data_IF_178307044069
#
_entry.id   IF_178307044069
#
_cell.length_a   1.000
_cell.length_b   1.000
_cell.length_c   1.000
_cell.angle_alpha   90.00
_cell.angle_beta   90.00
_cell.angle_gamma   90.00
#
_symmetry.space_group_name_H-M   'P 1'
#
loop_
_entity.id
_entity.type
_entity.pdbx_description
1 polymer ?
#
# COMPACT_ATOMS: atom_id res chain seq x y z
N UNK A 1 0.34 -32.15 17.42
CA UNK A 1 -1.23 -31.26 16.92
C UNK A 1 -1.15 -30.25 17.63
N UNK A 2 -2.02 -29.05 16.65
CA UNK A 2 -1.55 -27.72 17.09
C UNK A 2 -3.14 -27.34 17.51
N UNK A 3 -3.08 -25.76 17.80
CA UNK A 3 -4.32 -25.27 18.60
C UNK A 3 -4.23 -23.54 17.82
N UNK A 4 -5.43 -23.40 17.59
CA UNK A 4 -5.79 -22.36 17.05
C UNK A 4 -6.16 -21.18 18.32
N UNK A 5 -5.41 -19.49 18.10
CA UNK A 5 -5.33 -19.00 19.60
C UNK A 5 -5.84 -17.75 19.15
N UNK A 6 -7.15 -17.26 19.26
CA UNK A 6 -7.55 -15.99 19.43
C UNK A 6 -6.63 -14.81 20.41
N UNK A 7 -6.44 -13.58 19.41
CA UNK A 7 -5.52 -12.60 20.50
C UNK A 7 -6.89 -11.53 20.23
N UNK A 8 -7.21 -10.85 21.40
CA UNK A 8 -8.18 -9.41 21.42
C UNK A 8 -7.98 -9.26 23.13
N UNK A 9 -8.10 -7.32 22.83
CA UNK A 9 -7.63 -6.82 24.42
C UNK A 9 -6.49 -7.28 24.72
N UNK A 10 -5.56 -8.06 24.43
CA UNK A 10 -4.45 -8.24 25.26
C UNK A 10 -4.52 -9.70 26.24
N UNK A 11 -5.74 -10.36 25.68
CA UNK A 11 -6.19 -11.81 26.04
C UNK A 11 -5.96 -12.56 24.90
N UNK A 12 -5.70 -14.01 25.16
CA UNK A 12 -5.17 -15.14 24.21
C UNK A 12 -6.73 -15.80 24.47
N UNK A 13 -7.12 -16.34 23.43
CA UNK A 13 -8.18 -17.41 23.65
C UNK A 13 -8.18 -18.95 22.58
N UNK A 14 -8.08 -19.92 23.69
CA UNK A 14 -7.57 -20.94 22.63
C UNK A 14 -9.14 -21.33 21.99
N UNK A 15 -8.85 -21.64 20.87
CA UNK A 15 -10.44 -22.32 20.38
C UNK A 15 -10.64 -23.21 20.38
N UNK A 16 -9.87 -23.87 18.67
CA UNK A 16 -9.71 -24.97 17.99
C UNK A 16 -8.95 -25.84 17.97
N UNK A 17 -8.83 -27.19 17.67
CA UNK A 17 -7.56 -27.90 17.18
C UNK A 17 -7.64 -28.24 15.64
N UNK A 18 -6.41 -27.72 15.12
CA UNK A 18 -5.60 -27.87 13.62
C UNK A 18 -4.79 -29.54 13.62
N UNK A 19 -5.35 -29.67 12.88
CA UNK A 19 -4.23 -30.82 12.30
C UNK A 19 -2.75 -30.55 11.39
N UNK A 20 -1.90 -31.51 11.94
CA UNK A 20 -0.41 -30.79 11.42
C UNK A 20 -0.61 -30.35 9.84
N UNK A 21 -1.04 -31.61 9.02
CA UNK A 21 -1.16 -31.24 7.73
C UNK A 21 -2.41 -30.02 7.20
N UNK A 22 -2.91 -29.76 8.18
CA UNK A 22 -3.74 -28.51 7.63
C UNK A 22 -2.88 -26.91 7.92
N UNK A 23 -2.40 -27.06 9.24
CA UNK A 23 -1.72 -26.65 9.39
C UNK A 23 -0.29 -26.21 8.28
N UNK A 24 0.06 -27.23 8.08
CA UNK A 24 1.16 -27.01 6.54
C UNK A 24 0.74 -26.71 5.65
N UNK A 25 -0.17 -26.88 5.25
CA UNK A 25 -1.27 -26.61 4.22
C UNK A 25 -1.50 -24.84 4.08
N UNK A 26 -1.93 -24.35 5.62
CA UNK A 26 -1.86 -23.22 5.71
C UNK A 26 -0.37 -22.42 5.41
N UNK A 27 0.23 -22.95 6.36
CA UNK A 27 2.00 -22.37 5.80
C UNK A 27 2.25 -22.17 4.50
N UNK A 28 1.85 -23.06 3.88
CA UNK A 28 2.81 -23.28 2.64
C UNK A 28 1.91 -22.13 1.79
N UNK A 29 0.65 -22.24 1.43
CA UNK A 29 -0.13 -21.23 0.96
C UNK A 29 -0.08 -19.84 0.98
N UNK A 30 0.11 -19.71 2.45
CA UNK A 30 0.03 -18.37 3.28
C UNK A 30 1.30 -17.84 2.50
N UNK A 31 2.88 -18.15 2.50
CA UNK A 31 3.76 -17.21 1.81
C UNK A 31 4.22 -16.66 0.63
N UNK A 32 3.41 -16.71 0.24
CA UNK A 32 3.24 -15.42 -0.86
C UNK A 32 2.82 -14.13 -0.15
N UNK A 33 2.33 -14.06 0.58
CA UNK A 33 1.12 -13.49 1.83
C UNK A 33 2.12 -12.72 2.32
N UNK A 34 3.30 -13.51 3.06
CA UNK A 34 4.16 -13.35 4.38
C UNK A 34 5.41 -12.51 3.42
N UNK A 35 5.66 -12.53 1.97
CA UNK A 35 6.66 -12.10 1.28
C UNK A 35 6.05 -10.81 0.95
N UNK A 36 4.77 -10.42 0.60
CA UNK A 36 4.49 -9.27 0.50
C UNK A 36 4.50 -8.30 2.01
N UNK A 37 3.95 -9.14 3.04
CA UNK A 37 4.46 -8.37 4.49
C UNK A 37 5.91 -7.35 4.42
N UNK A 38 6.88 -8.72 4.04
CA UNK A 38 7.99 -8.20 4.70
C UNK A 38 8.30 -7.17 3.97
N UNK A 39 7.92 -7.09 2.56
CA UNK A 39 7.55 -5.96 1.84
C UNK A 39 7.18 -4.23 2.10
N UNK A 40 6.16 -4.79 2.48
CA UNK A 40 4.81 -3.55 3.24
C UNK A 40 6.25 -2.85 4.60
N UNK A 41 6.82 -3.77 5.25
CA UNK A 41 7.34 -3.18 6.57
C UNK A 41 8.51 -2.64 5.65
N UNK A 42 8.75 -3.00 4.90
CA UNK A 42 10.06 -1.60 4.21
C UNK A 42 9.95 0.09 4.77
N UNK A 43 8.27 0.18 4.75
CA UNK A 43 8.33 1.67 5.53
C UNK A 43 8.05 1.69 6.31
N UNK A 44 8.03 1.03 7.21
CA UNK A 44 7.67 0.67 8.72
C UNK A 44 8.53 2.19 9.64
N UNK A 45 9.92 2.30 9.32
CA UNK A 45 11.14 2.73 9.63
C UNK A 45 11.26 4.12 9.23
N UNK A 46 10.78 4.51 8.05
CA UNK A 46 10.92 5.73 7.65
C UNK A 46 9.24 6.45 8.24
N UNK A 47 8.36 5.67 8.00
CA UNK A 47 6.74 6.23 9.07
C UNK A 47 7.37 6.47 10.61
N UNK A 48 7.98 5.58 11.52
CA UNK A 48 8.28 6.03 12.77
C UNK A 48 9.06 7.08 12.94
N UNK A 49 9.94 7.23 12.13
CA UNK A 49 10.79 8.82 12.52
C UNK A 49 9.88 9.58 11.92
N UNK A 50 8.91 9.53 10.87
CA UNK A 50 8.00 10.06 10.65
C UNK A 50 7.16 11.26 11.75
N UNK A 51 6.60 10.06 12.39
CA UNK A 51 5.67 9.92 13.25
C UNK A 51 6.25 10.83 14.40
N UNK A 52 8.12 10.39 14.98
CA UNK A 52 8.69 11.48 16.02
C UNK A 52 8.73 12.70 15.66
N UNK A 53 8.58 12.61 14.41
CA UNK A 53 9.22 14.36 13.72
C UNK A 53 7.44 14.76 13.91
N UNK A 54 6.26 14.56 13.25
CA UNK A 54 5.57 15.06 13.86
C UNK A 54 5.03 15.79 15.40
N UNK A 55 5.25 14.55 16.61
CA UNK A 55 5.03 14.63 17.55
C UNK A 55 6.25 15.42 18.47
N UNK A 56 7.11 15.73 18.11
CA UNK A 56 8.19 16.61 17.81
C UNK A 56 7.63 17.94 17.96
N UNK A 57 7.53 18.26 16.29
CA UNK A 57 7.34 19.55 16.06
C UNK A 57 5.87 20.29 16.84
N UNK A 58 4.61 19.38 16.59
CA UNK A 58 3.42 19.64 17.29
C UNK A 58 3.69 20.08 19.00
N UNK A 59 4.79 19.30 19.59
CA UNK A 59 4.79 19.58 20.66
C UNK A 59 5.25 21.37 21.23
N UNK A 60 4.51 22.05 21.41
CA UNK A 60 4.64 23.58 21.98
C UNK A 60 5.82 24.06 23.00
N UNK A 61 6.67 22.74 23.36
CA UNK A 61 7.90 23.15 24.37
C UNK A 61 9.24 22.16 23.93
N UNK A 62 8.63 21.88 22.60
CA UNK A 62 9.89 21.02 21.84
C UNK A 62 11.31 22.08 21.89
N UNK A 63 12.51 21.51 21.91
CA UNK A 63 13.91 22.26 22.12
C UNK A 63 14.36 22.54 21.30
N UNK A 64 14.93 23.20 19.91
CA UNK A 64 15.71 23.06 18.78
C UNK A 64 16.18 22.20 18.76
N UNK A 65 16.99 21.45 19.37
CA UNK A 65 17.75 20.17 19.71
C UNK A 65 17.35 18.72 19.12
N UNK A 66 16.02 18.75 19.39
CA UNK A 66 14.86 17.93 19.26
C UNK A 66 14.69 17.91 18.05
N UNK A 67 13.95 19.43 17.52
CA UNK A 67 13.85 19.96 16.38
C UNK A 67 14.63 18.67 15.40
N UNK A 68 16.49 19.51 15.85
CA UNK A 68 17.14 19.00 14.63
C UNK A 68 17.25 17.36 14.68
N UNK A 69 17.38 16.56 15.60
CA UNK A 69 17.65 15.36 15.89
C UNK A 69 16.58 14.64 15.12
N UNK A 70 15.07 15.37 15.28
CA UNK A 70 13.86 14.42 14.21
C UNK A 70 14.12 14.57 12.86
N UNK A 71 14.57 16.05 12.63
CA UNK A 71 15.07 16.10 10.96
C UNK A 71 15.91 14.84 10.74
N UNK A 72 17.16 15.34 11.66
CA UNK A 72 18.14 14.80 10.80
C UNK A 72 18.00 12.82 10.34
N UNK A 73 17.56 12.47 11.66
CA UNK A 73 16.85 11.17 11.82
C UNK A 73 15.50 10.89 10.51
N UNK A 74 14.87 11.46 10.24
CA UNK A 74 14.44 11.33 8.91
C UNK A 74 14.63 11.35 7.61
N UNK A 75 15.45 12.31 7.73
CA UNK A 75 16.53 12.36 6.54
C UNK A 75 17.31 11.60 6.24
N UNK A 76 17.95 10.50 7.48
CA UNK A 76 18.55 9.38 7.64
C UNK A 76 17.55 7.91 7.05
N UNK A 77 16.64 8.14 7.66
CA UNK A 77 15.27 6.94 6.86
C UNK A 77 14.91 6.97 6.02
N UNK A 78 14.89 8.25 5.18
CA UNK A 78 14.52 8.29 3.42
C UNK A 78 15.36 8.39 3.14
N UNK A 79 16.60 8.11 3.31
CA UNK A 79 17.60 7.83 2.48
C UNK A 79 17.84 5.91 2.44
N UNK A 80 17.63 5.40 3.62
CA UNK A 80 17.86 3.96 3.84
C UNK A 80 16.39 3.28 3.32
N UNK A 81 15.20 4.17 3.99
CA UNK A 81 13.98 3.75 2.78
C UNK A 81 14.18 3.40 1.09
N UNK A 82 14.59 4.13 0.34
CA UNK A 82 15.46 4.33 -1.23
C UNK A 82 16.46 3.21 -1.26
N UNK A 83 17.22 3.35 -0.43
CA UNK A 83 18.26 2.50 -0.96
C UNK A 83 18.06 0.57 -0.72
N UNK A 84 16.86 0.54 0.18
CA UNK A 84 16.68 -0.66 0.71
C UNK A 84 16.01 -1.28 -0.38
N UNK A 85 14.86 -0.21 -1.07
CA UNK A 85 14.04 -0.95 -2.20
C UNK A 85 15.23 -1.36 -3.35
N UNK A 86 16.06 -0.49 -3.26
CA UNK A 86 17.19 -0.23 -5.07
C UNK A 86 18.15 -1.41 -4.91
N UNK A 87 18.81 -2.20 -3.50
CA UNK A 87 19.10 -3.38 -3.33
C UNK A 87 17.97 -4.61 -3.35
N UNK A 88 17.08 -4.69 -3.11
CA UNK A 88 16.09 -5.68 -3.50
C UNK A 88 15.39 -5.92 -4.75
N UNK A 89 15.58 -4.56 -5.28
CA UNK A 89 14.85 -4.86 -7.27
C UNK A 89 16.27 -5.81 -7.61
N UNK A 90 17.91 -4.79 -7.09
CA UNK A 90 18.85 -5.65 -7.63
C UNK A 90 18.89 -6.64 -7.50
N UNK A 91 18.49 -7.51 -6.55
CA UNK A 91 19.13 -8.63 -6.41
C UNK A 91 17.78 -9.77 -6.40
N UNK A 92 16.58 -9.25 -6.60
CA UNK A 92 15.20 -10.31 -6.69
C UNK A 92 14.41 -10.17 -7.28
N UNK A 93 15.05 -9.12 -8.44
CA UNK A 93 13.32 -8.23 -9.76
C UNK A 93 13.93 -8.69 -11.18
N UNK A 94 13.00 -8.86 -11.78
CA UNK A 94 13.15 -8.53 -13.21
C UNK A 94 13.78 -7.21 -13.38
N UNK A 95 14.08 -7.24 -14.62
CA UNK A 95 14.01 -6.23 -15.76
C UNK A 95 13.61 -4.99 -15.46
N UNK A 96 12.45 -5.70 -16.03
CA UNK A 96 10.87 -4.89 -15.89
C UNK A 96 10.15 -4.20 -14.84
N UNK A 97 10.94 -4.81 -13.51
CA UNK A 97 10.67 -4.58 -12.17
C UNK A 97 11.58 -2.72 -12.08
N UNK A 98 12.95 -3.37 -11.86
CA UNK A 98 14.37 -2.50 -12.05
C UNK A 98 13.98 -1.10 -12.68
N UNK A 99 13.45 -1.10 -13.93
CA UNK A 99 13.15 -0.45 -14.59
C UNK A 99 12.14 0.63 -14.35
N UNK A 100 10.35 0.26 -14.09
CA UNK A 100 9.93 0.43 -13.17
C UNK A 100 9.67 1.57 -11.64
N UNK A 101 10.70 1.12 -11.33
CA UNK A 101 11.24 1.31 -10.03
C UNK A 101 11.95 2.26 -10.44
N UNK A 102 13.10 2.68 -11.05
CA UNK A 102 13.40 3.65 -11.34
C UNK A 102 13.19 4.81 -12.05
N UNK A 103 11.56 4.76 -13.28
CA UNK A 103 10.67 5.35 -13.72
C UNK A 103 9.89 6.53 -12.31
N UNK A 104 9.76 5.36 -11.43
CA UNK A 104 8.77 5.94 -10.36
C UNK A 104 9.65 7.40 -9.63
N UNK A 105 10.95 6.36 -9.01
CA UNK A 105 11.93 7.48 -8.57
C UNK A 105 12.33 8.89 -9.15
N UNK A 106 12.40 8.66 -10.82
CA UNK A 106 13.10 9.67 -11.48
C UNK A 106 12.03 10.78 -12.01
N UNK A 107 10.34 10.00 -11.77
CA UNK A 107 9.48 10.99 -11.78
C UNK A 107 8.79 11.68 -10.85
N UNK A 108 9.25 11.83 -9.56
CA UNK A 108 9.25 12.28 -8.32
C UNK A 108 10.33 13.41 -8.25
N UNK A 109 11.59 12.62 -8.19
CA UNK A 109 12.83 13.60 -8.71
C UNK A 109 12.49 14.82 -9.59
N UNK A 110 12.18 14.59 -10.72
CA UNK A 110 12.46 15.69 -11.61
C UNK A 110 10.51 16.40 -12.03
N UNK A 111 9.48 16.12 -11.11
CA UNK A 111 8.57 16.91 -11.08
C UNK A 111 8.30 17.08 -9.36
N UNK A 112 9.11 16.86 -8.27
CA UNK A 112 9.19 17.68 -6.77
C UNK A 112 10.12 18.25 -6.45
N UNK A 113 9.60 19.72 -6.25
CA UNK A 113 10.63 20.62 -5.70
C UNK A 113 11.17 19.73 -4.59
N UNK A 114 10.53 19.72 -3.45
CA UNK A 114 10.47 19.39 -2.08
C UNK A 114 10.98 18.09 -2.09
N UNK A 115 10.78 17.26 -2.52
CA UNK A 115 11.98 16.26 -3.08
C UNK A 115 13.66 16.41 -3.43
N UNK A 116 13.39 17.05 -3.97
CA UNK A 116 14.99 17.78 -4.41
C UNK A 116 15.56 18.61 -3.38
N UNK A 117 14.99 19.26 -3.12
CA UNK A 117 15.41 19.92 -1.49
C UNK A 117 15.48 19.17 -0.35
N UNK A 118 14.62 18.14 -0.19
CA UNK A 118 15.18 17.27 1.04
C UNK A 118 16.43 16.34 0.55
N UNK A 119 16.77 15.94 -0.48
CA UNK A 119 17.50 15.17 -1.00
C UNK A 119 18.92 15.82 -0.80
N UNK A 120 18.85 17.17 -1.32
CA UNK A 120 20.50 18.05 -1.06
C UNK A 120 20.28 18.70 0.61
N UNK A 121 19.06 18.46 1.25
CA UNK A 121 19.15 19.43 2.63
C UNK A 121 19.90 17.80 3.40
N UNK A 122 19.48 16.61 3.13
CA UNK A 122 19.99 15.56 3.45
C UNK A 122 21.72 15.67 3.45
N UNK A 123 22.06 15.64 2.33
CA UNK A 123 23.91 15.79 1.98
C UNK A 123 24.42 17.24 2.52
N UNK A 124 23.73 18.43 2.96
CA UNK A 124 24.02 19.54 4.10
C UNK A 124 24.48 18.21 5.19
N UNK A 125 23.14 18.19 5.61
CA UNK A 125 22.86 17.59 7.10
C UNK A 125 24.42 17.06 7.57
N UNK A 126 25.02 16.30 6.82
CA UNK A 126 25.53 15.12 6.83
C UNK A 126 27.15 15.51 6.89
N UNK A 127 27.21 16.54 6.02
CA UNK A 127 28.62 17.08 5.96
C UNK A 127 28.96 18.72 5.59
N UNK A 128 28.23 19.36 6.22
CA UNK A 128 28.17 21.07 6.05
C UNK A 128 26.87 21.93 6.90
N UNK A 129 26.24 21.41 8.36
CA UNK A 129 25.94 21.84 8.75
C UNK A 129 24.48 21.35 9.84
N UNK A 130 23.93 22.27 10.59
CA UNK A 130 22.35 21.90 11.60
C UNK A 130 21.14 22.42 10.03
N UNK A 131 20.58 21.70 9.66
CA UNK A 131 19.78 21.75 9.07
C UNK A 131 18.43 22.50 9.18
N UNK A 132 18.87 23.85 10.00
CA UNK A 132 17.66 24.33 10.69
C UNK A 132 18.14 26.06 10.51
N UNK A 133 17.91 26.98 10.41
CA UNK A 133 18.46 28.52 10.47
C UNK A 133 17.14 29.19 11.67
N UNK A 134 15.89 28.86 11.39
CA UNK A 134 15.24 29.32 12.13
C UNK A 134 13.85 28.33 12.92
N UNK A 135 13.88 28.30 14.05
CA UNK A 135 12.44 27.48 14.67
C UNK A 135 11.09 28.62 15.56
N UNK A 136 10.36 29.36 14.76
CA UNK A 136 9.50 30.26 15.45
C UNK A 136 8.49 29.32 16.31
N UNK A 137 7.85 29.73 17.51
CA UNK A 137 7.67 28.79 18.82
C UNK A 137 6.63 30.73 19.18
N UNK A 138 5.49 30.70 18.62
CA UNK A 138 4.41 32.08 18.76
C UNK A 138 3.47 30.88 18.98
N UNK A 139 2.33 31.54 20.69
CA UNK A 139 2.04 30.96 21.63
C UNK A 139 0.60 30.52 20.98
N UNK A 140 0.24 31.06 19.73
CA UNK A 140 -0.98 31.22 19.06
C UNK A 140 -0.09 30.17 17.06
N UNK A 141 0.75 30.21 17.15
CA UNK A 141 0.70 29.49 15.94
C UNK A 141 1.62 28.54 15.90
N UNK A 142 1.83 27.15 14.84
CA UNK A 142 2.80 26.48 14.58
C UNK A 142 4.05 26.77 14.26
N UNK A 143 4.97 25.76 14.81
CA UNK A 143 6.27 25.91 14.96
C UNK A 143 6.38 25.64 13.74
N UNK A 144 7.08 27.31 13.19
CA UNK A 144 7.88 27.00 11.88
C UNK A 144 9.35 26.83 11.69
N UNK A 145 9.44 26.28 10.39
CA UNK A 145 11.07 25.48 10.50
C UNK A 145 11.24 25.73 9.44
N UNK A 146 12.43 26.77 9.15
CA UNK A 146 12.90 26.83 7.99
C UNK A 146 14.41 27.55 8.03
N UNK A 147 15.07 27.17 6.92
CA UNK A 147 16.24 27.22 6.39
C UNK A 147 16.29 28.38 5.53
N UNK A 148 17.76 29.52 5.60
CA UNK A 148 17.75 30.71 5.13
C UNK A 148 17.99 30.59 3.48
N UNK A 149 17.70 30.62 2.54
CA UNK A 149 18.11 29.94 0.89
C UNK A 149 19.49 30.44 0.62
N UNK A 150 20.19 31.56 1.11
CA UNK A 150 21.68 32.34 0.67
C UNK A 150 22.15 31.43 1.71
N UNK A 151 22.47 30.89 2.98
CA UNK A 151 23.11 30.39 3.68
C UNK A 151 23.39 29.35 3.48
N UNK A 152 22.21 28.65 2.73
CA UNK A 152 22.00 27.04 2.08
C UNK A 152 22.99 26.97 1.12
N UNK A 153 22.64 27.69 -0.17
CA UNK A 153 23.61 27.97 -1.42
C UNK A 153 24.99 27.91 -0.88
N UNK A 154 25.71 28.97 0.09
CA UNK A 154 27.13 29.33 0.04
C UNK A 154 27.79 28.14 1.37
N UNK A 155 26.69 27.45 1.95
CA UNK A 155 27.16 26.45 2.91
C UNK A 155 27.49 25.18 2.20
N UNK A 156 26.74 24.82 1.01
CA UNK A 156 26.65 23.80 0.98
C UNK A 156 27.19 23.37 -0.71
N UNK A 157 28.27 22.71 -0.64
CA UNK A 157 29.72 22.92 -1.84
C UNK A 157 28.74 21.36 -2.26
N UNK A 158 28.10 20.24 -1.53
CA UNK A 158 27.74 19.25 -2.77
C UNK A 158 26.75 18.97 -3.20
N UNK A 159 26.07 20.36 -4.08
CA UNK A 159 24.69 20.67 -3.87
C UNK A 159 24.74 20.02 -5.28
N UNK A 160 23.49 19.53 -5.91
CA UNK A 160 23.31 19.29 -7.11
C UNK A 160 23.48 20.41 -8.03
N UNK A 161 24.02 20.85 -9.04
CA UNK A 161 23.98 21.80 -10.38
C UNK A 161 23.07 22.37 -10.57
N UNK A 162 21.80 21.56 -11.14
CA UNK A 162 20.43 21.63 -11.56
C UNK A 162 19.60 22.47 -10.07
N UNK A 163 19.37 21.89 -9.34
CA UNK A 163 19.11 21.92 -8.04
C UNK A 163 19.10 23.33 -7.65
N UNK A 164 20.61 24.02 -7.38
CA UNK A 164 21.46 24.57 -7.46
C UNK A 164 20.68 26.03 -8.71
N UNK A 165 20.52 25.79 -9.85
CA UNK A 165 20.17 26.98 -10.50
C UNK A 165 18.47 27.19 -10.57
N UNK A 166 17.71 26.09 -9.89
CA UNK A 166 16.84 26.01 -10.16
C UNK A 166 16.43 26.88 -8.37
N UNK A 167 16.94 26.83 -7.58
CA UNK A 167 16.83 26.99 -6.21
C UNK A 167 17.53 28.80 -6.45
N UNK A 168 18.04 29.24 -6.82
CA UNK A 168 18.51 30.89 -7.54
C UNK A 168 17.52 31.45 -7.78
N UNK A 169 16.71 30.71 -8.80
CA UNK A 169 15.25 31.37 -9.41
C UNK A 169 14.11 31.62 -8.81
N UNK A 170 14.39 31.15 -7.62
CA UNK A 170 13.40 31.14 -6.35
C UNK A 170 13.24 32.41 -5.67
N UNK A 171 12.33 32.97 -5.68
CA UNK A 171 11.92 34.76 -5.12
C UNK A 171 12.34 34.50 -3.47
N UNK A 172 11.61 33.63 -3.05
CA UNK A 172 11.36 33.55 -1.70
C UNK A 172 12.52 33.08 -0.78
N UNK A 173 12.95 34.09 0.14
CA UNK A 173 14.25 33.79 1.21
C UNK A 173 14.36 32.93 2.00
N UNK A 174 13.32 32.16 2.49
CA UNK A 174 13.18 31.30 3.19
C UNK A 174 12.65 30.15 2.41
N UNK A 175 13.14 28.50 2.88
CA UNK A 175 12.80 27.54 2.30
C UNK A 175 12.00 26.53 3.83
N UNK A 176 10.76 26.43 3.17
CA UNK A 176 9.83 25.64 4.41
C UNK A 176 10.06 24.30 4.67
N UNK A 177 10.67 23.95 5.72
CA UNK A 177 11.22 22.41 6.11
C UNK A 177 9.84 21.61 6.22
N UNK A 178 9.24 21.85 7.14
CA UNK A 178 8.31 20.88 7.72
C UNK A 178 6.82 20.41 6.32
N UNK A 179 7.01 21.93 5.37
CA UNK A 179 6.65 21.59 4.43
C UNK A 179 6.82 20.37 3.59
N UNK A 180 8.08 20.40 3.69
CA UNK A 180 9.21 19.18 2.65
C UNK A 180 9.03 18.11 2.93
N UNK A 181 9.12 18.02 4.57
CA UNK A 181 9.52 16.35 4.95
C UNK A 181 7.66 15.87 5.17
N UNK A 182 6.69 16.75 4.99
CA UNK A 182 4.95 16.38 4.77
C UNK A 182 5.16 15.86 3.27
N UNK A 183 5.71 16.97 1.96
CA UNK A 183 5.00 16.59 0.90
C UNK A 183 5.94 15.40 0.33
N UNK A 184 7.13 15.34 0.90
CA UNK A 184 8.33 13.99 0.57
C UNK A 184 7.66 12.90 1.65
N UNK A 185 7.68 12.67 2.31
CA UNK A 185 6.60 11.41 3.27
C UNK A 185 5.80 11.01 2.32
N UNK A 186 4.86 12.31 2.02
CA UNK A 186 3.76 11.68 1.25
C UNK A 186 4.05 10.99 -0.43
N UNK A 187 4.90 11.40 -0.59
CA UNK A 187 5.63 10.94 -2.38
C UNK A 187 6.15 9.49 -1.89
N UNK A 188 7.23 9.20 -0.79
CA UNK A 188 7.44 7.88 -0.64
C UNK A 188 6.55 6.91 -0.11
N UNK A 189 5.72 7.62 0.69
CA UNK A 189 4.52 6.40 0.50
C UNK A 189 3.87 6.06 -0.36
N UNK A 190 3.36 6.95 -1.74
CA UNK A 190 2.84 6.52 -2.68
C UNK A 190 3.72 6.30 -3.77
N UNK A 191 4.86 6.12 -3.26
CA UNK A 191 6.01 5.19 -3.91
C UNK A 191 6.16 3.98 -3.65
N UNK A 192 6.31 3.38 -2.05
CA UNK A 192 5.65 2.08 -1.84
C UNK A 192 4.87 1.59 -1.96
N UNK A 193 3.47 2.48 -2.08
CA UNK A 193 2.76 1.84 -2.44
C UNK A 193 2.48 1.20 -3.85
N UNK A 194 2.90 1.68 -5.38
CA UNK A 194 3.48 1.94 -6.63
C UNK A 194 4.09 0.18 -6.63
N UNK A 195 5.20 0.10 -5.85
CA UNK A 195 6.03 -1.04 -5.48
C UNK A 195 5.46 -2.08 -5.08
N UNK A 196 4.58 -1.91 -4.08
CA UNK A 196 3.81 -3.71 -3.49
C UNK A 196 2.86 -3.55 -4.31
N UNK A 197 2.06 -2.76 -5.30
CA UNK A 197 0.85 -2.97 -6.34
C UNK A 197 2.14 -3.86 -7.21
N UNK A 198 3.15 -3.36 -7.77
CA UNK A 198 3.42 -4.22 -8.84
C UNK A 198 4.51 -5.50 -8.66
N UNK A 199 4.86 -5.79 -7.23
CA UNK A 199 5.28 -6.63 -6.73
C UNK A 199 4.24 -7.88 -6.37
N UNK A 200 2.86 -6.86 -6.25
CA UNK A 200 1.82 -8.04 -5.79
C UNK A 200 1.25 -8.67 -7.42
N UNK A 201 1.45 -7.94 -8.46
CA UNK A 201 0.94 -8.59 -9.70
C UNK A 201 1.75 -8.98 -10.05
N UNK A 202 3.46 -8.97 -9.85
CA UNK A 202 4.05 -10.44 -10.35
C UNK A 202 4.52 -11.63 -9.64
N UNK A 203 3.72 -11.71 -8.61
CA UNK A 203 3.42 -12.99 -7.73
C UNK A 203 2.25 -13.94 -8.33
N UNK A 204 2.52 -14.81 -9.01
CA UNK A 204 1.47 -15.96 -9.11
C UNK A 204 0.89 -16.74 -7.64
N UNK A 205 -0.60 -16.60 -7.69
CA UNK A 205 -1.19 -17.32 -6.36
C UNK A 205 -1.39 -16.69 -5.97
N UNK A 206 -1.07 -15.00 -5.50
CA UNK A 206 -1.23 -14.09 -4.33
C UNK A 206 -2.90 -13.98 -3.86
N UNK A 207 -3.44 -13.86 -5.24
CA UNK A 207 -4.67 -13.45 -4.69
C UNK A 207 -5.56 -15.43 -4.25
N UNK A 208 -5.22 -16.37 -4.69
CA UNK A 208 -5.57 -17.53 -4.53
C UNK A 208 -5.28 -17.50 -2.86
N UNK A 209 -4.05 -17.48 -2.59
CA UNK A 209 -3.03 -16.98 -1.23
C UNK A 209 -4.25 -16.34 -0.59
N UNK A 210 -4.49 -15.16 -0.74
CA UNK A 210 -5.20 -14.14 0.41
C UNK A 210 -6.70 -15.11 0.19
N UNK A 211 -7.28 -15.06 -0.74
CA UNK A 211 -8.37 -16.22 -0.39
C UNK A 211 -8.72 -16.88 0.52
N UNK A 212 -7.81 -17.76 0.25
CA UNK A 212 -7.77 -18.96 1.30
C UNK A 212 -7.26 -18.66 2.66
N UNK A 213 -6.33 -18.15 2.84
CA UNK A 213 -6.27 -16.83 4.13
C UNK A 213 -7.60 -16.70 4.90
N UNK A 214 -8.14 -16.04 4.24
CA UNK A 214 -9.44 -15.11 4.28
C UNK A 214 -10.10 -15.63 4.69
N UNK A 215 -10.26 -16.89 4.21
CA UNK A 215 -11.48 -18.25 4.37
C UNK A 215 -11.40 -18.74 5.67
N UNK A 216 -9.84 -19.36 5.75
CA UNK A 216 -9.15 -20.16 6.74
C UNK A 216 -9.62 -18.82 7.94
N UNK A 217 -9.64 -17.58 8.27
CA UNK A 217 -9.87 -16.91 9.08
C UNK A 217 -11.21 -16.82 9.44
N UNK A 218 -12.33 -16.59 8.49
CA UNK A 218 -13.70 -16.33 8.46
C UNK A 218 -13.95 -17.90 9.06
N UNK A 219 -13.41 -18.74 9.10
CA UNK A 219 -13.80 -20.28 9.79
C UNK A 219 -13.48 -20.81 11.06
N UNK A 220 -12.71 -20.19 11.18
CA UNK A 220 -11.53 -19.64 12.61
C UNK A 220 -11.60 -18.74 13.70
N UNK A 221 -12.43 -17.67 13.31
CA UNK A 221 -12.41 -16.63 14.12
C UNK A 221 -13.63 -16.13 14.31
N UNK A 222 -14.12 -16.50 16.02
CA UNK A 222 -15.23 -16.90 16.69
C UNK A 222 -15.61 -15.40 17.47
N UNK A 223 -14.40 -14.65 17.77
CA UNK A 223 -14.72 -13.52 18.43
C UNK A 223 -13.95 -12.05 17.83
N UNK A 224 -13.33 -12.34 16.61
CA UNK A 224 -13.01 -10.95 15.84
C UNK A 224 -11.77 -10.51 16.20
N UNK A 225 -10.79 -11.62 16.77
CA UNK A 225 -9.44 -11.14 16.92
C UNK A 225 -8.39 -11.93 16.56
N UNK A 226 -7.38 -10.93 15.92
CA UNK A 226 -5.83 -12.01 15.21
C UNK A 226 -6.13 -13.26 15.78
N UNK A 227 -5.77 -14.15 14.87
CA UNK A 227 -5.71 -15.74 14.41
C UNK A 227 -3.53 -16.21 14.32
N UNK A 228 -3.91 -17.01 15.42
CA UNK A 228 -2.31 -17.32 15.29
C UNK A 228 -2.61 -19.16 15.94
N UNK A 229 -1.88 -19.56 15.63
CA UNK A 229 -1.28 -21.44 16.02
C UNK A 229 -0.43 -21.29 16.57
N UNK A 230 -0.48 -22.47 17.32
CA UNK A 230 0.50 -22.66 18.37
C UNK A 230 0.44 -24.15 18.75
N UNK A 231 1.61 -24.91 19.11
CA UNK A 231 1.88 -25.79 19.32
C UNK A 231 1.40 -26.91 20.74
N UNK A 232 0.47 -28.13 21.03
CA UNK A 232 0.31 -28.63 21.99
C UNK A 232 1.30 -28.29 23.03
N UNK A 233 2.47 -28.26 22.77
CA UNK A 233 3.58 -27.78 23.71
C UNK A 233 3.85 -26.57 24.24
N UNK A 234 3.43 -25.41 23.48
CA UNK A 234 3.14 -24.03 23.94
C UNK A 234 1.64 -24.30 24.59
N UNK A 235 0.90 -25.01 24.42
CA UNK A 235 -0.45 -24.77 25.40
C UNK A 235 -0.60 -25.39 26.57
N UNK A 236 0.37 -26.47 26.69
CA UNK A 236 0.10 -26.69 28.27
C UNK A 236 1.60 -26.26 28.98
N UNK A 237 2.21 -25.40 28.62
CA UNK A 237 3.74 -24.07 29.02
C UNK A 237 2.63 -23.44 29.57
N UNK A 238 1.36 -22.91 28.66
CA UNK A 238 0.53 -21.74 29.51
C UNK A 238 -0.13 -21.99 30.20
N UNK A 239 -1.05 -23.36 30.59
CA UNK A 239 -1.83 -23.70 30.97
C UNK A 239 -1.27 -24.24 32.39
N UNK A 240 0.42 -24.49 32.45
CA UNK A 240 1.15 -24.89 33.69
C UNK A 240 1.74 -23.17 34.46
N UNK A 241 2.07 -22.43 33.57
CA UNK A 241 1.63 -21.02 33.94
C UNK A 241 0.60 -20.25 34.74
N UNK A 242 -0.68 -20.69 34.25
CA UNK A 242 -2.10 -20.18 34.60
C UNK A 242 -1.99 -20.53 36.40
N UNK A 243 -1.40 -21.79 36.99
CA UNK A 243 -0.99 -22.74 37.93
C UNK A 243 0.08 -21.93 38.79
N UNK A 244 1.21 -21.33 38.59
CA UNK A 244 2.23 -21.01 39.13
C UNK A 244 3.10 -19.80 38.31
N UNK A 245 3.38 -18.62 38.85
CA UNK A 245 4.03 -17.68 38.33
C UNK A 245 5.34 -18.30 37.50
N UNK A 246 5.51 -17.44 36.03
CA UNK A 246 6.83 -18.18 35.47
C UNK A 246 7.02 -17.33 34.39
N UNK A 247 7.95 -17.86 33.70
CA UNK A 247 7.90 -17.27 32.06
C UNK A 247 7.91 -18.12 31.05
N UNK A 248 7.20 -18.19 29.79
CA UNK A 248 7.23 -19.27 28.54
C UNK A 248 7.44 -18.40 27.59
N UNK A 249 7.84 -18.88 26.91
CA UNK A 249 8.68 -18.33 25.16
C UNK A 249 7.67 -19.05 24.43
N UNK A 250 7.01 -18.38 23.79
CA UNK A 250 5.71 -19.15 22.77
C UNK A 250 6.21 -18.61 21.54
N UNK A 251 6.22 -19.11 20.51
CA UNK A 251 6.49 -18.81 19.01
C UNK A 251 5.09 -18.98 17.99
N UNK A 252 3.90 -17.88 18.03
CA UNK A 252 2.76 -18.37 17.35
C UNK A 252 2.98 -18.23 15.97
N UNK A 253 2.45 -19.00 15.18
CA UNK A 253 2.54 -18.49 13.37
C UNK A 253 1.01 -17.96 13.54
N UNK A 254 1.25 -16.67 13.10
CA UNK A 254 0.44 -15.49 13.26
C UNK A 254 -0.22 -16.33 11.77
N UNK A 255 -1.37 -15.62 11.71
CA UNK A 255 -2.42 -15.82 10.50
C UNK A 255 -2.33 -14.43 9.64
N UNK A 256 -2.05 -14.47 8.44
CA UNK A 256 -1.48 -13.00 7.99
C UNK A 256 -2.92 -12.62 7.31
N UNK A 257 -3.75 -12.87 8.07
CA UNK A 257 -5.75 -12.70 7.83
C UNK A 257 -5.91 -11.03 7.19
N UNK A 258 -5.02 -9.90 7.50
CA UNK A 258 -5.14 -8.56 7.63
C UNK A 258 -4.40 -7.95 6.24
N UNK A 259 -3.73 -8.72 5.72
CA UNK A 259 -2.79 -8.40 4.39
C UNK A 259 -3.38 -9.42 3.32
N UNK A 260 -3.70 -10.45 3.69
CA UNK A 260 -4.78 -11.84 2.46
C UNK A 260 -6.36 -10.29 2.67
N UNK A 261 -6.93 -9.50 3.17
CA UNK A 261 -8.32 -8.81 3.40
C UNK A 261 -7.42 -7.49 2.34
N UNK A 262 -6.10 -7.06 2.69
CA UNK A 262 -5.95 -6.23 1.79
C UNK A 262 -5.53 -6.51 0.58
N UNK A 263 -5.36 -7.37 0.36
CA UNK A 263 -4.99 -7.80 -1.23
C UNK A 263 -6.14 -8.20 -1.94
N UNK A 264 -6.92 -8.71 -1.41
CA UNK A 264 -8.06 -9.06 -2.14
C UNK A 264 -9.20 -7.55 -2.45
N UNK A 265 -9.05 -7.43 -1.44
CA UNK A 265 -10.08 -5.72 -1.43
C UNK A 265 -9.50 -4.66 -2.56
N UNK A 266 -7.99 -4.69 -2.77
CA UNK A 266 -7.34 -4.19 -4.08
C UNK A 266 -7.65 -4.48 -5.21
N UNK A 267 -7.95 -6.24 -5.37
CA UNK A 267 -7.90 -6.83 -6.45
C UNK A 267 -9.49 -6.66 -7.23
N UNK A 268 -9.49 -5.96 -8.36
CA UNK A 268 -10.87 -6.08 -9.52
C UNK A 268 -10.59 -6.42 -11.04
N UNK A 269 -11.40 -6.70 -11.81
CA UNK A 269 -11.63 -7.43 -12.94
C UNK A 269 -12.28 -6.37 -13.38
N UNK A 270 -12.24 -5.47 -14.56
CA UNK A 270 -13.26 -4.11 -15.23
C UNK A 270 -13.36 -4.69 -16.25
N UNK A 271 -14.59 -4.48 -16.72
CA UNK A 271 -14.95 -4.76 -18.54
C UNK A 271 -16.03 -3.74 -18.97
N UNK A 272 -15.62 -3.19 -20.52
CA UNK A 272 -15.75 -2.27 -21.01
C UNK A 272 -15.73 -2.16 -22.24
N UNK A 273 -17.24 -2.61 -22.47
CA UNK A 273 -17.61 -3.57 -24.42
C UNK A 273 -18.43 -2.03 -24.83
N UNK A 274 -18.30 -1.88 -26.08
CA UNK A 274 -18.63 -1.46 -27.01
C UNK A 274 -19.29 -2.20 -28.44
N UNK A 275 -20.78 -2.58 -28.22
CA UNK A 275 -20.77 -3.42 -29.48
C UNK A 275 -22.58 -3.83 -29.18
N UNK A 276 -22.73 -4.72 -29.40
CA UNK A 276 -24.30 -5.83 -29.38
C UNK A 276 -24.22 -6.19 -28.34
N UNK A 277 -25.19 -6.48 -27.92
CA UNK A 277 -25.37 -6.89 -26.31
C UNK A 277 -26.38 -7.91 -26.67
N UNK A 278 -25.83 -9.32 -27.07
CA UNK A 278 -26.58 -10.24 -27.43
C UNK A 278 -26.73 -11.37 -26.24
N UNK A 279 -26.68 -11.40 -24.99
CA UNK A 279 -26.96 -11.97 -24.17
C UNK A 279 -26.32 -12.18 -22.72
N UNK A 280 -26.99 -12.77 -21.99
CA UNK A 280 -26.13 -13.49 -20.89
C UNK A 280 -25.01 -14.34 -20.92
N UNK A 281 -23.72 -14.60 -20.26
CA UNK A 281 -23.01 -15.44 -19.88
C UNK A 281 -22.96 -16.11 -18.78
N UNK A 282 -22.69 -17.65 -18.68
CA UNK A 282 -22.48 -18.20 -17.09
C UNK A 282 -20.97 -17.75 -16.70
N UNK A 283 -20.33 -16.96 -17.36
CA UNK A 283 -18.75 -16.44 -17.44
C UNK A 283 -19.08 -15.34 -17.18
N UNK A 284 -17.17 -14.60 -17.03
CA UNK A 284 -17.35 -13.16 -17.45
C UNK A 284 -18.22 -12.65 -18.29
N UNK A 285 -18.07 -11.56 -18.89
CA UNK A 285 -18.31 -10.62 -19.86
C UNK A 285 -17.37 -10.91 -21.34
N UNK A 286 -18.16 -11.57 -22.40
CA UNK A 286 -16.83 -12.12 -22.92
C UNK A 286 -17.36 -11.35 -24.39
N UNK A 287 -16.53 -10.54 -25.11
CA UNK A 287 -16.39 -9.89 -26.60
C UNK A 287 -16.18 -11.15 -27.55
N UNK A 288 -17.35 -11.38 -27.98
CA UNK A 288 -17.49 -12.37 -29.24
C UNK A 288 -16.71 -11.70 -30.78
N UNK A 289 -15.49 -12.20 -31.55
CA UNK A 289 -14.69 -11.95 -32.44
C UNK A 289 -15.52 -11.53 -33.53
N UNK A 290 -15.43 -10.28 -34.28
CA UNK A 290 -16.90 -10.14 -35.16
C UNK A 290 -16.35 -10.72 -36.63
N UNK A 291 -17.12 -11.45 -37.61
CA UNK A 291 -16.58 -12.18 -38.60
C UNK A 291 -15.55 -11.20 -39.74
N UNK A 292 -15.66 -9.95 -39.72
CA UNK A 292 -15.11 -8.93 -40.26
C UNK A 292 -15.08 -7.59 -39.85
N UNK A 293 -14.42 -6.96 -40.50
CA UNK A 293 -14.26 -5.33 -39.84
C UNK A 293 -15.38 -4.27 -40.18
N UNK A 294 -16.48 -5.33 -40.53
CA UNK A 294 -17.71 -4.11 -41.33
C UNK A 294 -18.85 -4.79 -39.85
N UNK A 295 -19.04 -5.94 -39.83
CA UNK A 295 -19.71 -6.30 -38.32
C UNK A 295 -19.45 -5.22 -36.63
N UNK A 296 -20.53 -5.09 -36.39
CA UNK A 296 -21.13 -4.85 -35.24
C UNK A 296 -20.28 -5.45 -33.96
N UNK A 297 -19.62 -5.57 -33.26
CA UNK A 297 -18.92 -6.38 -32.46
C UNK A 297 -19.69 -6.78 -31.32
N UNK A 298 -20.23 -7.96 -30.75
CA UNK A 298 -21.16 -8.48 -30.29
C UNK A 298 -20.53 -8.85 -28.75
N UNK A 299 -21.36 -8.83 -27.83
CA UNK A 299 -20.75 -9.12 -26.45
C UNK A 299 -22.01 -9.91 -25.73
N UNK A 300 -21.86 -10.21 -24.71
CA UNK A 300 -22.59 -10.63 -23.62
C UNK A 300 -21.81 -10.47 -22.04
N UNK A 301 -23.44 -10.02 -21.14
CA UNK A 301 -22.94 -9.52 -20.08
C UNK A 301 -22.35 -11.21 -19.44
N UNK A 302 -21.73 -10.85 -18.24
CA UNK A 302 -21.56 -12.32 -17.63
C UNK A 302 -22.26 -12.56 -16.03
N UNK A 303 -21.68 -13.05 -15.52
CA UNK A 303 -22.50 -14.12 -14.15
C UNK A 303 -22.65 -12.73 -13.19
N UNK A 304 -23.82 -13.15 -11.83
CA UNK A 304 -23.43 -12.46 -10.73
C UNK A 304 -22.03 -13.03 -10.27
N UNK A 305 -22.04 -14.07 -10.26
CA UNK A 305 -20.88 -14.86 -9.55
C UNK A 305 -20.27 -15.76 -10.63
N UNK A 306 -18.67 -15.42 -10.63
CA UNK A 306 -17.96 -16.67 -11.49
C UNK A 306 -16.41 -17.24 -10.86
N UNK A 307 -16.40 -18.11 -10.93
CA UNK A 307 -15.25 -18.80 -10.57
C UNK A 307 -13.66 -19.02 -12.12
N UNK A 308 -12.86 -18.19 -11.13
CA UNK A 308 -11.59 -17.60 -11.97
C UNK A 308 -10.74 -17.89 -11.29
N UNK A 309 -9.17 -18.69 -11.65
CA UNK A 309 -8.05 -18.69 -10.79
C UNK A 309 -8.32 -19.44 -9.64
N UNK A 310 -9.39 -20.45 -9.08
CA UNK A 310 -9.38 -20.80 -7.57
C UNK A 310 -10.17 -20.06 -7.32
N UNK A 311 -10.39 -18.77 -7.56
CA UNK A 311 -11.00 -17.79 -6.46
C UNK A 311 -13.23 -17.43 -7.14
N UNK A 312 -13.68 -17.32 -6.40
CA UNK A 312 -15.13 -17.02 -6.44
C UNK A 312 -15.00 -15.48 -6.57
N UNK A 313 -15.40 -15.13 -7.82
CA UNK A 313 -15.78 -13.75 -8.51
C UNK A 313 -16.96 -13.01 -8.15
N UNK A 314 -17.11 -11.90 -7.40
CA UNK A 314 -18.88 -11.46 -7.48
C UNK A 314 -19.10 -10.27 -8.04
N UNK A 315 -19.75 -9.91 -9.08
CA UNK A 315 -20.67 -8.66 -9.79
C UNK A 315 -20.92 -7.67 -8.63
N UNK A 316 -20.29 -6.80 -8.42
CA UNK A 316 -20.90 -5.71 -7.69
C UNK A 316 -21.31 -4.49 -8.37
N UNK A 317 -21.10 -3.93 -9.57
CA UNK A 317 -21.99 -2.88 -10.29
C UNK A 317 -21.92 -3.83 -11.85
N UNK A 318 -23.22 -2.96 -12.58
CA UNK A 318 -23.38 -3.50 -13.51
C UNK A 318 -24.41 -2.18 -14.48
N UNK A 319 -23.65 -1.53 -15.62
CA UNK A 319 -23.93 -0.33 -16.11
C UNK A 319 -24.47 -0.81 -17.58
N UNK A 320 -25.38 -0.98 -18.20
CA UNK A 320 -25.43 -1.11 -19.39
C UNK A 320 -26.39 -0.51 -20.10
N UNK A 321 -26.32 0.19 -21.34
CA UNK A 321 -27.43 0.40 -22.18
C UNK A 321 -26.64 0.73 -23.65
N UNK A 322 -28.12 1.37 -24.70
CA UNK A 322 -27.42 1.73 -25.83
C UNK A 322 -27.15 3.13 -25.95
N UNK A 323 -26.20 3.67 -26.33
CA UNK A 323 -26.00 5.00 -26.88
C UNK A 323 -26.57 5.49 -28.13
N UNK A 324 -27.69 6.31 -28.18
CA UNK A 324 -28.07 6.73 -29.33
C UNK A 324 -27.39 7.27 -30.53
N UNK A 325 -25.87 8.06 -29.71
CA UNK A 325 -25.07 8.96 -31.04
C UNK A 325 -24.80 7.92 -31.78
N UNK A 326 -24.33 6.91 -31.50
CA UNK A 326 -23.41 5.98 -32.48
C UNK A 326 -24.32 4.70 -32.65
N UNK A 327 -25.43 4.35 -31.59
CA UNK A 327 -25.82 3.33 -32.33
C UNK A 327 -25.22 1.95 -31.31
N UNK A 328 -24.43 2.00 -30.77
CA UNK A 328 -23.79 1.40 -29.06
C UNK A 328 -24.28 0.90 -28.72
N UNK A 329 -24.53 -0.48 -28.05
CA UNK A 329 -24.91 -0.84 -27.26
C UNK A 329 -23.55 -0.98 -25.66
N UNK A 330 -23.28 -0.27 -24.60
CA UNK A 330 -22.20 -0.12 -23.57
C UNK A 330 -22.14 -1.24 -22.52
N UNK A 331 -21.01 -1.84 -22.47
CA UNK A 331 -21.54 -2.24 -20.87
C UNK A 331 -20.03 -2.32 -20.24
N UNK A 332 -20.43 -1.65 -18.78
CA UNK A 332 -19.54 -1.09 -17.85
C UNK A 332 -19.88 -2.44 -16.54
N UNK A 333 -18.86 -3.05 -16.38
CA UNK A 333 -18.87 -4.12 -15.09
C UNK A 333 -17.90 -4.10 -14.43
N UNK A 334 -17.74 -4.22 -13.32
CA UNK A 334 -16.66 -4.47 -12.41
C UNK A 334 -17.17 -5.82 -11.07
N UNK A 335 -16.28 -6.69 -11.19
CA UNK A 335 -15.70 -7.59 -10.53
C UNK A 335 -14.76 -7.53 -9.24
N UNK A 336 -15.61 -8.22 -7.86
CA UNK A 336 -13.83 -8.32 -7.39
C UNK A 336 -14.29 -10.01 -6.69
N UNK A 337 -13.07 -9.91 -5.71
CA UNK A 337 -13.18 -10.95 -5.28
C UNK A 337 -14.32 -11.05 -4.05
N UNK A 338 -15.07 -12.54 -3.63
CA UNK A 338 -15.99 -12.81 -2.86
C UNK A 338 -15.50 -12.70 -1.71
N UNK A 339 -15.92 -12.66 -0.36
CA UNK A 339 -15.93 -12.58 0.82
C UNK A 339 -15.06 -11.21 1.72
N UNK A 340 -15.18 -10.11 0.88
CA UNK A 340 -14.39 -8.86 1.80
C UNK A 340 -16.23 -8.28 1.99
N UNK A 341 -15.95 -7.15 2.86
CA UNK A 341 -16.34 -6.58 3.58
C UNK A 341 -17.41 -5.44 2.36
N UNK A 342 -18.55 -5.40 2.88
CA UNK A 342 -19.23 -4.76 1.69
C UNK A 342 -18.77 -2.57 1.47
N UNK A 343 -18.18 -2.88 2.57
CA UNK A 343 -17.60 -1.15 2.34
C UNK A 343 -16.20 -0.82 1.59
N UNK A 344 -15.63 -2.08 1.10
CA UNK A 344 -14.49 -2.31 0.52
C UNK A 344 -15.42 -2.17 -0.97
N UNK A 345 -16.19 -2.90 -1.30
CA UNK A 345 -16.99 -2.70 -2.84
C UNK A 345 -17.85 -1.33 -3.05
N UNK A 346 -18.34 -0.89 -2.13
CA UNK A 346 -18.98 0.85 -2.43
C UNK A 346 -17.84 1.46 -2.32
N UNK A 347 -16.56 1.50 -2.22
CA UNK A 347 -15.27 1.96 -1.99
C UNK A 347 -14.19 2.01 -3.24
N UNK A 348 -14.84 0.84 -3.76
CA UNK A 348 -14.19 0.45 -5.70
C UNK A 348 -14.96 1.08 -6.42
N UNK A 349 -16.40 1.19 -6.27
CA UNK A 349 -17.60 1.62 -7.52
C UNK A 349 -17.57 2.97 -6.81
N UNK A 350 -17.22 3.76 -5.88
CA UNK A 350 -17.14 5.32 -6.02
C UNK A 350 -15.81 5.25 -6.88
N UNK A 351 -14.96 4.87 -6.37
CA UNK A 351 -13.13 5.08 -7.55
C UNK A 351 -13.40 4.67 -8.94
N UNK A 352 -14.51 4.20 -9.37
CA UNK A 352 -14.49 4.02 -10.94
C UNK A 352 -15.57 4.76 -11.77
N UNK A 353 -16.47 5.78 -10.52
CA UNK A 353 -17.42 6.19 -11.36
C UNK A 353 -17.13 7.23 -12.20
N UNK A 354 -16.07 7.82 -12.69
CA UNK A 354 -15.62 8.34 -13.06
C UNK A 354 -15.31 8.25 -14.40
N UNK A 355 -14.61 6.57 -14.85
CA UNK A 355 -14.71 5.83 -15.92
C UNK A 355 -16.54 5.31 -16.78
N UNK A 356 -17.21 5.04 -15.37
CA UNK A 356 -18.62 4.74 -15.95
C UNK A 356 -18.84 5.58 -16.73
N UNK A 357 -19.39 7.33 -16.01
CA UNK A 357 -19.42 8.26 -16.72
C UNK A 357 -19.06 8.62 -17.74
N UNK A 358 -18.03 8.47 -18.02
CA UNK A 358 -17.19 8.58 -19.34
C UNK A 358 -18.03 7.56 -20.04
N UNK A 359 -18.03 6.46 -20.09
CA UNK A 359 -18.33 5.31 -21.34
C UNK A 359 -19.83 5.35 -21.49
N UNK A 360 -20.99 6.55 -20.88
CA UNK A 360 -22.46 6.61 -20.67
C UNK A 360 -22.28 8.51 -21.19
N UNK A 361 -21.53 9.36 -21.00
CA UNK A 361 -21.59 10.56 -21.44
C UNK A 361 -21.54 11.04 -22.45
N UNK A 362 -21.98 11.79 -22.97
CA UNK A 362 -21.39 12.68 -24.42
C UNK A 362 -19.86 13.26 -24.02
N UNK A 363 -19.06 12.54 -24.70
CA UNK A 363 -17.63 13.39 -25.03
C UNK A 363 -17.93 14.38 -26.56
N UNK A 364 -18.26 15.54 -25.82
CA UNK A 364 -17.47 16.81 -27.15
C UNK A 364 -16.57 16.42 -27.19
#
# INVERSE_FOLDING_TARGET
MYKIVEHINNEMRITKSITEEKFDELKRISEPIWEIDKKIRFFDLIKEEYDEYILVIESKKSKTTKVVRAINNYLGSYKAFLDRWETFFKRHASQELIDYFKTCVSGVYDNCFEYRFIYNLRNYAQHAGIPISRVSNALDKDVEIAINKETFLNSHSGMQPKFRRELNRLQFEEIDIDNAIKVVHKELEEIHNKFIAKFMESKEDILYSASFVTKFYKNYNEYGGELSIISQENVDSIVAMSKKPGTATINPYIVPSKIALFTLAGAKIVFKFKGKLIGKSHSFPELLKPKNVLEMPEFTSGSRYVEHQKIKWVKIQETSGTVWLDGYDRLFTIYMPEGIEEKFYNKMIDSLKQEEEKMFSYSE
#
